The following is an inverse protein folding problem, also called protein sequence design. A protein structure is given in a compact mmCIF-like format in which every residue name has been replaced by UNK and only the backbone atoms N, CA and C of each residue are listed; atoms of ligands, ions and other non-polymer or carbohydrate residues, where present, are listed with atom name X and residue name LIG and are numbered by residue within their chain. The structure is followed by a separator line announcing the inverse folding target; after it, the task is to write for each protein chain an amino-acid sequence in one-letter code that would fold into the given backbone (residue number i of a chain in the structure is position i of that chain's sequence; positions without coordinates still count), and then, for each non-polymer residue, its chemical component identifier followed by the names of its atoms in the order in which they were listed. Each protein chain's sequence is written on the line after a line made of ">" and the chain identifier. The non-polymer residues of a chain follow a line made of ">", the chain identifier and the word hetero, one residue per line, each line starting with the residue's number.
data_IF_813641811208
#
_entry.id   IF_813641811208
#
_cell.length_a   1.000
_cell.length_b   1.000
_cell.length_c   1.000
_cell.angle_alpha   90.00
_cell.angle_beta   90.00
_cell.angle_gamma   90.00
#
_symmetry.space_group_name_H-M   'P 1'
#
loop_
_entity.id
_entity.type
_entity.pdbx_description
1 polymer ?
#
# COMPACT_ATOMS: atom_id res chain seq x y z
N UNK A 1 14.69 -18.33 4.38
CA UNK A 1 14.73 -17.77 5.64
C UNK A 1 12.92 -18.24 6.11
N UNK A 2 12.54 -18.21 7.11
CA UNK A 2 10.85 -18.46 7.05
C UNK A 2 10.15 -16.84 7.63
N UNK A 3 9.20 -15.95 6.37
CA UNK A 3 8.49 -14.99 6.84
C UNK A 3 8.20 -14.52 8.69
N UNK A 4 7.28 -15.52 8.63
CA UNK A 4 7.07 -15.33 10.22
C UNK A 4 7.92 -15.50 11.57
N UNK A 5 8.92 -16.31 11.09
CA UNK A 5 10.05 -16.02 11.93
C UNK A 5 10.78 -14.37 11.88
N UNK A 6 11.11 -14.01 10.93
CA UNK A 6 11.88 -12.60 10.86
C UNK A 6 10.70 -11.62 11.51
N UNK A 7 9.25 -11.77 10.85
CA UNK A 7 8.23 -10.96 11.12
C UNK A 7 8.12 -10.58 13.27
N UNK A 8 8.52 -12.17 13.86
CA UNK A 8 7.87 -12.11 14.59
C UNK A 8 9.44 -11.78 16.59
N UNK A 9 10.77 -11.62 15.50
CA UNK A 9 11.76 -11.46 15.88
C UNK A 9 12.09 -9.69 15.91
N UNK A 10 10.95 -9.24 14.92
CA UNK A 10 11.88 -7.82 14.49
C UNK A 10 10.70 -7.22 15.48
N UNK A 11 11.38 -5.66 15.65
CA UNK A 11 10.60 -4.59 16.24
C UNK A 11 10.60 -3.45 16.13
N UNK A 12 9.39 -2.60 15.84
CA UNK A 12 9.62 -1.08 15.08
C UNK A 12 8.97 -0.37 15.81
N UNK A 13 9.18 1.00 15.61
CA UNK A 13 8.70 1.85 16.52
C UNK A 13 7.26 2.09 15.91
N UNK A 14 6.06 2.07 16.99
CA UNK A 14 4.65 2.13 16.51
C UNK A 14 4.36 3.25 16.71
N UNK A 15 3.12 3.76 15.80
CA UNK A 15 3.02 5.13 15.29
C UNK A 15 1.75 5.90 16.31
N UNK A 16 0.76 4.72 17.05
CA UNK A 16 0.12 5.17 18.14
C UNK A 16 0.75 5.94 19.29
N UNK A 17 1.58 5.70 19.68
CA UNK A 17 2.47 5.92 20.98
C UNK A 17 4.27 6.31 20.84
N UNK A 18 4.50 5.71 19.63
CA UNK A 18 6.44 6.43 19.68
C UNK A 18 7.13 4.94 20.27
N UNK A 19 6.08 4.09 20.31
CA UNK A 19 7.41 3.14 21.44
C UNK A 19 7.60 2.24 20.77
N UNK A 20 8.95 1.66 20.38
CA UNK A 20 9.60 0.53 19.63
C UNK A 20 8.63 -1.07 20.88
N UNK A 21 8.24 -1.39 19.58
CA UNK A 21 7.23 -3.07 20.25
C UNK A 21 7.62 -4.00 19.28
N UNK A 22 7.38 -4.97 19.74
CA UNK A 22 7.65 -6.31 18.73
C UNK A 22 6.36 -6.39 17.79
N UNK A 23 6.09 -6.46 16.62
CA UNK A 23 5.46 -6.47 15.38
C UNK A 23 4.14 -7.32 15.70
N UNK A 24 4.52 -8.59 16.47
CA UNK A 24 3.30 -9.50 16.73
C UNK A 24 2.66 -9.45 18.24
N UNK A 25 2.61 -8.13 18.32
CA UNK A 25 2.09 -8.28 19.71
C UNK A 25 1.01 -7.78 20.28
N UNK A 26 0.07 -9.18 20.81
CA UNK A 26 -1.05 -9.45 21.15
C UNK A 26 -1.77 -9.82 19.68
N UNK A 27 -0.96 -9.82 18.69
CA UNK A 27 -1.57 -11.00 16.97
C UNK A 27 -1.95 -12.29 17.57
N UNK A 28 -1.61 -13.02 18.62
CA UNK A 28 -1.51 -14.20 19.03
C UNK A 28 -2.93 -14.92 19.25
N UNK A 29 -3.67 -13.75 19.96
CA UNK A 29 -5.60 -13.86 20.01
C UNK A 29 -6.07 -14.27 19.19
N UNK A 30 -5.76 -13.83 17.37
CA UNK A 30 -6.23 -13.65 16.49
C UNK A 30 -6.39 -14.90 15.84
N UNK A 31 -7.08 -15.55 15.36
CA UNK A 31 -7.00 -16.87 14.48
C UNK A 31 -6.40 -16.82 13.36
N UNK A 32 -6.26 -15.23 12.44
CA UNK A 32 -4.97 -14.98 11.55
C UNK A 32 -4.40 -13.82 11.48
N UNK A 33 -3.45 -13.32 11.34
CA UNK A 33 -2.63 -12.46 11.33
C UNK A 33 -2.09 -11.97 9.73
N UNK A 34 -2.85 -10.91 9.47
CA UNK A 34 -2.29 -10.03 8.33
C UNK A 34 -1.68 -9.19 8.58
N UNK A 35 -0.01 -9.56 7.93
CA UNK A 35 0.79 -8.57 7.89
C UNK A 35 0.90 -8.07 6.55
N UNK A 36 1.20 -6.53 6.81
CA UNK A 36 1.87 -5.42 5.42
C UNK A 36 2.93 -5.15 5.69
N UNK A 37 3.96 -5.64 4.30
CA UNK A 37 5.15 -4.71 4.67
C UNK A 37 5.16 -3.65 3.35
N UNK A 38 4.65 -2.07 3.91
CA UNK A 38 4.55 -1.39 2.98
C UNK A 38 6.21 -0.84 2.35
N UNK A 39 6.15 -0.47 0.48
CA UNK A 39 7.50 0.41 0.59
C UNK A 39 7.00 1.75 1.37
N UNK A 40 7.62 2.69 1.05
CA UNK A 40 7.60 4.53 1.68
C UNK A 40 6.15 4.56 1.50
N UNK A 41 5.71 5.40 2.96
CA UNK A 41 4.50 5.24 2.91
C UNK A 41 3.75 6.27 1.70
N UNK A 42 4.54 7.10 1.92
CA UNK A 42 4.16 8.24 0.45
C UNK A 42 4.13 7.53 -1.07
N UNK A 43 4.42 6.33 -1.12
CA UNK A 43 4.24 5.30 -2.28
C UNK A 43 2.56 5.49 -2.94
N UNK A 44 2.35 5.30 -4.18
CA UNK A 44 1.64 4.63 -4.96
C UNK A 44 0.90 3.40 -4.17
N UNK A 45 1.32 2.25 -3.78
CA UNK A 45 0.87 1.04 -3.32
C UNK A 45 0.45 1.61 -2.11
N UNK A 46 0.81 1.69 -0.82
CA UNK A 46 0.72 2.30 0.17
C UNK A 46 -0.31 2.65 -0.02
N UNK A 47 -0.99 3.86 -0.43
CA UNK A 47 -1.77 4.83 0.07
C UNK A 47 -3.30 3.68 -0.48
N UNK A 48 -3.02 3.13 -1.99
CA UNK A 48 -4.11 2.36 -2.54
C UNK A 48 -4.58 1.14 -1.44
N UNK A 49 -3.26 0.74 -1.09
CA UNK A 49 -3.70 -0.83 -0.50
C UNK A 49 -4.54 0.00 1.05
N UNK A 50 -3.68 1.32 1.93
CA UNK A 50 -4.73 1.29 2.72
C UNK A 50 -6.26 1.61 2.36
N UNK A 51 -5.77 2.18 1.41
CA UNK A 51 -7.60 2.76 0.69
C UNK A 51 -8.67 1.85 0.70
N UNK A 52 -8.10 0.47 -0.09
CA UNK A 52 -8.90 -0.48 0.37
C UNK A 52 -9.24 -1.23 1.52
N UNK A 53 -7.98 -1.68 2.42
CA UNK A 53 -8.41 -1.74 3.96
C UNK A 53 -9.63 -0.86 4.59
N UNK A 54 -9.72 0.16 4.79
CA UNK A 54 -10.26 1.29 5.40
C UNK A 54 -11.75 0.97 4.86
N UNK A 55 -12.13 0.83 2.90
CA UNK A 55 -13.18 0.32 2.51
C UNK A 55 -13.97 -0.57 3.52
N UNK A 56 -13.03 -1.66 3.00
CA UNK A 56 -13.38 -3.14 3.73
C UNK A 56 -13.51 -3.05 5.23
N UNK A 57 -13.39 -2.18 5.90
CA UNK A 57 -13.06 -1.96 7.32
C UNK A 57 -14.40 -2.60 8.36
N UNK A 58 -15.45 -2.57 7.74
CA UNK A 58 -16.57 -3.50 8.27
C UNK A 58 -17.01 -4.62 8.23
N UNK A 59 -16.40 -4.96 7.28
CA UNK A 59 -16.19 -6.22 6.53
C UNK A 59 -14.93 -7.25 7.14
N UNK A 60 -13.80 -6.32 8.01
CA UNK A 60 -12.89 -7.24 8.39
C UNK A 60 -12.97 -7.02 10.12
N UNK A 61 -13.91 -6.75 10.95
CA UNK A 61 -14.13 -6.44 12.07
C UNK A 61 -14.32 -7.61 12.84
N UNK A 62 -14.59 -8.82 12.05
CA UNK A 62 -14.57 -9.94 13.08
C UNK A 62 -13.31 -10.35 13.75
N UNK A 63 -13.23 -10.67 15.35
CA UNK A 63 -12.38 -10.58 15.96
C UNK A 63 -11.52 -11.99 15.67
N UNK A 64 -11.35 -12.17 14.50
CA UNK A 64 -10.67 -13.39 14.08
C UNK A 64 -9.44 -13.15 13.23
N UNK A 65 -9.17 -11.92 13.18
CA UNK A 65 -7.95 -11.28 12.08
C UNK A 65 -7.02 -10.05 12.68
N UNK A 66 -5.79 -10.21 13.09
CA UNK A 66 -5.24 -9.32 13.66
C UNK A 66 -4.96 -8.65 12.36
N UNK A 67 -4.45 -7.54 12.24
CA UNK A 67 -3.97 -6.44 10.79
C UNK A 67 -2.63 -5.90 11.27
N UNK A 68 -1.31 -5.72 10.90
CA UNK A 68 -0.10 -5.07 11.43
C UNK A 68 0.47 -4.37 9.95
N UNK A 69 0.97 -3.40 9.69
CA UNK A 69 1.91 -2.85 9.01
C UNK A 69 2.67 -2.46 9.29
N UNK A 70 4.45 -2.49 8.60
CA UNK A 70 5.67 -1.95 8.31
C UNK A 70 5.37 -1.36 7.37
N UNK A 71 5.93 0.28 7.48
CA UNK A 71 6.16 0.98 6.09
C UNK A 71 7.68 1.40 6.32
N UNK A 72 8.09 2.17 5.12
CA UNK A 72 9.60 2.46 4.96
C UNK A 72 9.50 4.31 5.75
N UNK A 73 9.75 4.30 6.46
CA UNK A 73 9.44 6.25 7.23
C UNK A 73 9.60 6.00 8.88
N UNK A 74 9.46 7.63 9.06
CA UNK A 74 9.29 7.76 10.61
C UNK A 74 8.28 8.14 11.18
N UNK A 75 7.96 7.85 12.63
CA UNK A 75 6.59 8.68 13.05
C UNK A 75 6.16 9.31 12.07
N UNK A 76 6.82 11.07 11.93
CA UNK A 76 5.94 12.28 11.30
C UNK A 76 5.08 11.30 9.37
N UNK A 77 5.94 10.53 9.05
CA UNK A 77 5.33 9.55 7.86
C UNK A 77 3.99 8.99 8.42
N UNK A 78 4.50 8.23 9.34
CA UNK A 78 3.48 7.48 9.89
C UNK A 78 2.15 8.06 10.43
N UNK A 79 2.04 9.00 11.25
CA UNK A 79 1.14 10.00 11.69
C UNK A 79 0.12 10.55 10.63
N UNK A 80 0.96 10.97 9.71
CA UNK A 80 0.26 11.82 8.57
C UNK A 80 -0.71 10.98 7.59
N UNK A 81 0.66 9.38 7.29
CA UNK A 81 -0.45 8.45 6.47
C UNK A 81 -1.91 7.71 6.93
N UNK A 82 -1.52 7.58 8.53
CA UNK A 82 -2.81 7.53 9.29
C UNK A 82 -4.26 8.34 8.86
N UNK A 83 -3.80 9.99 9.60
CA UNK A 83 -4.45 11.01 9.43
C UNK A 83 -5.03 10.85 7.81
N UNK A 84 -4.30 10.60 6.73
CA UNK A 84 -5.36 10.95 5.25
C UNK A 84 -5.48 9.84 5.17
N UNK A 85 -5.06 8.59 5.36
CA UNK A 85 -5.69 7.04 4.76
C UNK A 85 -7.03 6.48 5.92
N UNK A 86 -6.69 6.82 7.29
CA UNK A 86 -7.71 6.60 8.58
C UNK A 86 -7.00 4.74 8.60
N UNK A 87 -5.77 4.85 8.27
CA UNK A 87 -5.65 3.62 8.93
C UNK A 87 -5.49 3.57 10.30
N UNK A 88 -5.62 2.52 10.93
CA UNK A 88 -5.17 2.71 12.65
C UNK A 88 -3.99 2.75 12.89
N UNK A 89 -3.36 3.89 13.66
CA UNK A 89 -1.75 4.34 14.17
C UNK A 89 -1.63 2.92 15.08
N UNK A 90 -2.48 2.40 16.04
CA UNK A 90 -1.98 1.04 16.20
C UNK A 90 -1.96 0.07 15.72
N UNK A 91 -2.12 0.21 14.90
CA UNK A 91 -1.60 -1.51 13.44
C UNK A 91 -0.63 -0.66 12.55
N UNK A 92 -0.06 0.21 12.64
CA UNK A 92 1.27 1.10 11.99
C UNK A 92 2.55 1.09 12.43
N UNK A 93 3.24 0.71 11.87
CA UNK A 93 4.96 0.47 12.69
C UNK A 93 5.63 1.55 11.37
N UNK A 94 6.77 1.74 11.48
CA UNK A 94 7.48 2.68 10.71
C UNK A 94 9.09 2.03 10.94
N UNK A 95 9.85 1.93 10.03
CA UNK A 95 11.40 1.49 9.59
C UNK A 95 11.96 2.28 8.67
N UNK A 96 12.88 2.98 9.02
CA UNK A 96 13.62 4.47 8.04
C UNK A 96 14.40 3.64 6.91
N UNK A 97 14.91 2.49 7.33
CA UNK A 97 16.43 1.90 6.43
C UNK A 97 15.84 0.51 5.54
N UNK A 98 14.56 0.23 5.83
CA UNK A 98 13.78 -0.84 4.75
C UNK A 98 14.63 -2.28 4.96
N UNK A 99 15.31 -2.44 6.40
CA UNK A 99 16.23 -3.73 7.11
C UNK A 99 14.68 -4.87 6.85
N UNK A 100 13.94 -4.61 7.15
CA UNK A 100 12.86 -5.20 6.96
C UNK A 100 12.65 -6.33 5.61
N UNK A 101 12.24 -4.88 4.58
CA UNK A 101 12.41 -5.08 3.46
C UNK A 101 13.34 -6.43 2.60
N UNK A 102 14.38 -6.01 2.99
CA UNK A 102 16.06 -7.18 2.94
C UNK A 102 15.98 -8.27 3.51
N UNK A 103 15.44 -8.37 4.71
CA UNK A 103 15.55 -9.47 5.58
C UNK A 103 14.64 -10.36 4.96
N UNK A 104 13.42 -9.81 4.28
CA UNK A 104 12.26 -10.68 3.64
C UNK A 104 12.46 -10.53 2.50
N UNK A 105 13.62 -10.57 1.73
CA UNK A 105 14.32 -10.78 -0.09
C UNK A 105 12.91 -9.85 -0.53
N UNK A 106 12.41 -8.20 0.15
CA UNK A 106 11.01 -8.07 -1.44
C UNK A 106 12.14 -7.26 -2.20
N UNK A 107 11.11 -6.85 -3.54
CA UNK A 107 12.06 -6.25 -4.71
C UNK A 107 12.73 -4.70 -4.51
N UNK A 108 13.70 -4.83 -4.15
CA UNK A 108 14.33 -3.55 -3.82
C UNK A 108 14.08 -2.21 -5.18
N UNK A 109 13.55 -2.64 -6.50
CA UNK A 109 13.55 -1.70 -7.47
C UNK A 109 14.48 -1.73 -8.71
N UNK A 110 14.15 -0.95 -9.21
CA UNK A 110 15.08 -0.76 -10.42
C UNK A 110 16.46 0.18 -9.65
N UNK A 111 17.93 -0.29 -9.53
CA UNK A 111 18.86 0.43 -9.38
C UNK A 111 19.99 0.78 -10.02
N UNK A 112 19.43 1.52 -11.61
CA UNK A 112 20.65 2.01 -12.14
C UNK A 112 21.46 3.04 -11.83
N UNK A 113 22.79 2.92 -11.81
CA UNK A 113 24.01 4.17 -11.71
C UNK A 113 24.35 4.96 -12.35
N UNK A 114 24.58 6.03 -12.36
CA UNK A 114 25.10 7.13 -13.73
C UNK A 114 25.86 7.54 -13.05
N UNK A 115 27.16 7.65 -13.85
CA UNK A 115 28.36 8.40 -12.61
C UNK A 115 28.05 10.00 -12.86
N UNK A 116 28.22 10.38 -11.37
CA UNK A 116 28.05 11.79 -11.60
C UNK A 116 27.09 12.74 -10.81
N UNK A 117 26.19 11.48 -10.52
CA UNK A 117 24.43 12.22 -10.12
C UNK A 117 24.83 11.65 -8.89
N UNK A 118 24.40 12.24 -7.94
CA UNK A 118 23.85 12.35 -6.61
C UNK A 118 22.77 11.40 -6.16
N UNK A 119 23.04 10.88 -4.80
CA UNK A 119 22.26 9.49 -4.52
C UNK A 119 20.68 9.93 -4.79
N UNK A 120 20.11 11.16 -4.55
CA UNK A 120 18.90 11.43 -4.59
C UNK A 120 18.31 11.46 -5.84
N UNK A 121 19.09 12.09 -7.25
CA UNK A 121 18.83 11.95 -8.07
C UNK A 121 18.79 10.63 -8.68
N UNK A 122 19.87 9.57 -8.36
CA UNK A 122 19.51 8.55 -8.71
C UNK A 122 18.29 7.78 -8.52
N UNK A 123 17.41 8.03 -7.24
CA UNK A 123 16.77 7.37 -6.77
C UNK A 123 15.61 7.94 -7.73
N UNK A 124 15.58 9.18 -7.93
CA UNK A 124 14.18 9.83 -8.36
C UNK A 124 14.49 9.60 -10.14
N UNK A 125 15.51 9.10 -10.98
CA UNK A 125 15.70 8.85 -12.00
C UNK A 125 15.22 6.84 -12.29
N UNK A 126 16.02 6.31 -11.21
CA UNK A 126 14.98 4.91 -11.01
C UNK A 126 13.38 4.94 -10.84
N UNK A 127 13.09 5.70 -10.00
CA UNK A 127 11.47 5.72 -9.65
C UNK A 127 11.23 6.04 -11.15
N UNK A 128 11.45 6.98 -11.74
CA UNK A 128 10.79 7.65 -13.27
C UNK A 128 10.91 6.53 -13.91
N UNK A 129 12.11 5.58 -14.09
CA UNK A 129 11.93 4.98 -15.32
C UNK A 129 11.13 3.01 -14.80
N UNK A 130 11.11 3.20 -13.64
CA UNK A 130 10.32 2.13 -13.31
C UNK A 130 8.52 2.29 -13.38
N UNK A 131 8.24 4.27 -13.28
CA UNK A 131 6.53 4.48 -13.63
C UNK A 131 6.32 4.21 -15.51
N UNK A 132 7.88 4.50 -16.04
CA UNK A 132 7.64 4.43 -17.26
C UNK A 132 7.70 2.55 -17.59
N UNK A 133 7.74 1.83 -17.02
CA UNK A 133 7.21 0.05 -16.72
C UNK A 133 9.13 -0.39 -16.95
N UNK A 134 9.85 0.01 -16.99
CA UNK A 134 11.26 -0.09 -16.49
C UNK A 134 11.79 -0.93 -15.50
N UNK A 135 11.88 -2.35 -15.42
CA UNK A 135 11.96 -2.74 -13.88
C UNK A 135 10.87 -3.24 -13.33
N UNK A 136 9.65 -2.49 -14.12
CA UNK A 136 8.44 -2.70 -12.96
C UNK A 136 7.64 -3.49 -14.09
N UNK A 137 7.15 -4.77 -13.91
CA UNK A 137 6.74 -5.40 -14.85
C UNK A 137 4.98 -5.04 -14.48
N UNK A 138 4.24 -5.01 -15.43
CA UNK A 138 2.38 -4.82 -15.23
C UNK A 138 2.01 -2.67 -14.57
N UNK A 139 3.37 -2.42 -14.48
CA UNK A 139 2.70 -0.61 -13.78
C UNK A 139 1.88 -0.20 -14.61
N UNK A 140 2.79 -0.20 -16.79
CA UNK A 140 1.96 0.67 -17.41
C UNK A 140 0.38 -0.21 -17.64
N UNK A 141 -0.18 -1.43 -17.27
CA UNK A 141 -1.06 -1.86 -17.79
C UNK A 141 -2.03 -1.73 -16.48
N UNK A 142 -1.41 -1.42 -15.71
CA UNK A 142 -2.30 -1.09 -13.86
C UNK A 142 -2.46 0.84 -14.12
N UNK A 143 -1.30 1.23 -15.13
CA UNK A 143 -2.18 2.61 -15.22
C UNK A 143 -2.83 2.81 -16.26
N UNK A 144 -3.05 2.19 -17.17
CA UNK A 144 -4.07 2.35 -18.70
C UNK A 144 -5.28 1.63 -17.52
N UNK A 145 -5.57 0.44 -16.80
CA UNK A 145 -6.76 0.37 -16.12
C UNK A 145 -7.38 1.21 -15.63
N UNK A 146 -6.63 2.07 -15.23
CA UNK A 146 -6.86 3.39 -13.93
C UNK A 146 -7.76 3.99 -14.88
N UNK A 147 -7.26 4.58 -16.21
CA UNK A 147 -7.91 5.06 -17.10
C UNK A 147 -9.29 4.54 -17.69
N UNK A 148 -8.94 3.70 -18.02
CA UNK A 148 -10.45 2.55 -18.51
C UNK A 148 -10.87 2.34 -17.68
N UNK A 149 -10.89 1.87 -16.62
CA UNK A 149 -11.95 1.26 -15.69
C UNK A 149 -11.76 0.18 -15.90
N UNK A 150 -12.38 -0.96 -14.97
CA UNK A 150 -12.62 -2.68 -14.86
C UNK A 150 -13.82 -2.76 -14.42
N UNK A 151 -14.17 -4.05 -15.28
CA UNK A 151 -15.46 -4.37 -15.13
C UNK A 151 -15.76 -5.34 -13.59
N UNK A 152 -14.42 -5.86 -13.27
CA UNK A 152 -14.43 -6.95 -12.56
C UNK A 152 -13.79 -6.30 -11.16
N UNK A 153 -13.76 -4.74 -10.85
CA UNK A 153 -13.31 -4.14 -9.52
C UNK A 153 -14.47 -3.40 -9.29
N UNK A 154 -15.13 -3.17 -8.40
CA UNK A 154 -16.27 -2.14 -7.55
C UNK A 154 -15.52 -1.34 -7.68
N UNK A 155 -17.32 -0.41 -7.98
CA UNK A 155 -17.18 0.97 -8.01
C UNK A 155 -16.74 1.56 -6.89
N UNK A 156 -15.51 2.67 -7.39
CA UNK A 156 -14.62 3.21 -6.05
C UNK A 156 -15.14 4.45 -5.48
N UNK A 157 -16.03 5.09 -6.39
CA UNK A 157 -16.00 6.74 -5.94
C UNK A 157 -17.61 6.76 -6.39
N UNK A 158 -18.35 7.13 -4.85
CA UNK A 158 -19.91 6.57 -5.16
C UNK A 158 -20.19 7.93 -5.77
N UNK A 159 -21.59 7.85 -6.58
CA UNK A 159 -22.45 8.66 -7.24
C UNK A 159 -22.59 10.10 -6.58
N UNK A 160 -22.93 9.35 -5.06
CA UNK A 160 -23.27 11.55 -4.32
C UNK A 160 -21.77 11.68 -3.53
N UNK A 161 -21.20 11.14 -3.87
CA UNK A 161 -19.61 11.77 -3.79
C UNK A 161 -19.26 12.79 -4.22
N UNK A 162 -18.95 13.83 -3.52
CA UNK A 162 -17.77 15.19 -3.60
C UNK A 162 -16.56 14.68 -4.40
N UNK A 163 -16.42 14.51 -5.18
CA UNK A 163 -14.78 15.08 -5.06
C UNK A 163 -14.35 16.55 -5.00
N UNK A 164 -13.30 16.60 -4.35
CA UNK A 164 -13.15 17.91 -4.28
C UNK A 164 -11.25 17.51 -4.19
N UNK A 165 -10.48 19.31 -4.70
CA UNK A 165 -8.95 18.67 -4.43
C UNK A 165 -8.56 18.92 -5.99
N UNK A 166 -7.86 20.07 -6.02
CA UNK A 166 -6.49 20.57 -6.77
C UNK A 166 -5.98 19.44 -7.07
N UNK A 167 -5.40 19.08 -8.82
CA UNK A 167 -5.81 20.62 -9.80
C UNK A 167 -7.37 20.73 -10.34
N UNK A 168 -8.16 19.37 -9.90
CA UNK A 168 -9.47 19.58 -10.36
C UNK A 168 -10.37 20.55 -10.05
N UNK A 169 -11.35 20.80 -10.43
CA UNK A 169 -12.46 21.95 -10.06
C UNK A 169 -13.28 20.63 -9.32
N UNK A 170 -14.01 20.76 -8.30
CA UNK A 170 -14.84 20.18 -7.39
C UNK A 170 -16.43 19.62 -8.65
N UNK A 171 -16.36 18.27 -8.52
CA UNK A 171 -17.16 17.54 -9.27
C UNK A 171 -18.09 16.43 -8.70
N UNK A 172 -19.23 16.26 -9.01
CA UNK A 172 -20.31 14.76 -8.00
C UNK A 172 -19.43 13.66 -9.21
N UNK A 173 -19.53 12.74 -7.94
CA UNK A 173 -19.05 11.39 -9.03
C UNK A 173 -19.55 10.54 -9.86
N UNK A 174 -21.27 10.87 -9.83
CA UNK A 174 -22.21 10.73 -10.84
C UNK A 174 -21.40 11.24 -12.11
N UNK A 175 -20.81 12.17 -12.39
CA UNK A 175 -20.39 12.42 -13.65
C UNK A 175 -19.29 11.18 -14.15
N UNK A 176 -18.77 10.26 -13.38
CA UNK A 176 -18.11 9.37 -14.28
C UNK A 176 -19.37 7.57 -15.08
N UNK A 177 -20.59 8.17 -14.76
CA UNK A 177 -21.60 7.15 -15.16
C UNK A 177 -21.89 7.52 -16.79
N UNK A 178 -21.51 9.08 -17.02
CA UNK A 178 -22.05 9.31 -18.44
C UNK A 178 -20.47 8.87 -19.62
N UNK A 179 -19.74 8.58 -18.51
CA UNK A 179 -18.43 8.00 -19.55
C UNK A 179 -18.59 6.53 -19.47
N UNK A 180 -19.03 5.42 -18.04
CA UNK A 180 -18.85 4.30 -17.62
C UNK A 180 -20.25 3.71 -17.36
N UNK A 181 -20.90 3.87 -17.18
CA UNK A 181 -22.25 3.19 -16.47
C UNK A 181 -22.21 2.70 -14.92
N UNK A 182 -22.89 2.14 -14.39
CA UNK A 182 -22.38 2.00 -13.07
C UNK A 182 -22.17 1.12 -12.38
N UNK A 183 -21.74 0.43 -11.03
CA UNK A 183 -21.48 -0.59 -10.54
C UNK A 183 -20.24 -1.43 -10.59
N UNK A 184 -19.20 -0.94 -11.12
CA UNK A 184 -17.93 -1.35 -11.36
C UNK A 184 -16.85 -0.07 -11.46
N UNK A 185 -15.53 -0.67 -11.26
CA UNK A 185 -15.01 0.53 -11.28
C UNK A 185 -14.83 1.44 -12.56
N UNK A 186 -15.43 2.75 -12.93
CA UNK A 186 -15.79 3.17 -13.57
C UNK A 186 -14.26 3.91 -14.60
N UNK A 187 -14.12 4.31 -15.95
CA UNK A 187 -12.90 5.20 -16.54
C UNK A 187 -13.17 6.35 -15.86
N UNK A 188 -11.40 6.31 -15.64
CA UNK A 188 -11.06 7.81 -14.97
C UNK A 188 -11.05 7.33 -13.38
N UNK A 189 -11.80 6.62 -12.58
CA UNK A 189 -11.89 6.82 -11.28
C UNK A 189 -11.01 6.47 -10.53
N UNK A 190 -10.23 5.26 -10.47
CA UNK A 190 -9.17 4.85 -10.10
C UNK A 190 -7.90 5.87 -10.33
N UNK A 191 -7.30 6.39 -11.73
CA UNK A 191 -6.64 7.69 -11.97
C UNK A 191 -7.19 8.43 -11.00
N UNK A 192 -8.09 9.42 -10.98
CA UNK A 192 -8.68 10.59 -9.98
C UNK A 192 -8.47 9.81 -8.46
N UNK A 193 -8.13 8.81 -7.89
CA UNK A 193 -7.61 8.34 -6.70
C UNK A 193 -6.40 8.69 -6.59
N UNK A 194 -5.42 8.16 -7.38
CA UNK A 194 -4.26 8.16 -7.52
C UNK A 194 -3.59 9.60 -8.05
N UNK A 195 -4.46 10.75 -8.59
CA UNK A 195 -4.68 12.21 -8.65
C UNK A 195 -4.67 12.70 -6.86
N UNK A 196 -5.25 11.79 -6.72
CA UNK A 196 -5.30 12.72 -5.03
C UNK A 196 -4.71 12.48 -4.50
N UNK A 197 -4.08 11.40 -3.99
CA UNK A 197 -3.14 10.53 -3.55
C UNK A 197 -1.53 11.18 -3.39
N UNK A 198 -1.42 11.27 -4.46
CA UNK A 198 0.03 12.26 -5.64
C UNK A 198 -0.31 13.29 -4.96
N UNK A 199 -1.29 14.49 -4.85
CA UNK A 199 -1.13 15.49 -5.06
C UNK A 199 -0.84 15.98 -2.83
N UNK A 200 -1.65 14.73 -2.63
CA UNK A 200 -1.29 14.59 -1.09
C UNK A 200 0.08 14.41 -0.53
N UNK A 201 0.85 13.82 -1.43
CA UNK A 201 2.41 13.37 -1.09
C UNK A 201 2.99 14.24 -1.49
N UNK A 202 2.92 15.13 -2.70
CA UNK A 202 3.34 15.95 -3.39
C UNK A 202 3.82 17.07 -2.45
N UNK A 203 2.53 17.78 -1.80
CA UNK A 203 2.69 18.88 -1.01
C UNK A 203 3.27 18.42 0.24
N UNK A 204 3.07 16.82 0.72
CA UNK A 204 4.23 16.92 1.95
C UNK A 204 5.23 16.16 2.35
N UNK A 205 5.75 16.25 0.73
CA UNK A 205 7.01 15.10 0.32
C UNK A 205 8.19 15.05 1.43
N UNK A 206 8.19 15.82 1.89
CA UNK A 206 9.60 15.81 3.00
C UNK A 206 9.24 14.77 4.24
N UNK A 207 7.56 15.07 4.74
CA UNK A 207 7.11 14.16 6.01
C UNK A 207 6.80 12.50 5.20
N UNK A 208 6.52 12.23 4.34
CA UNK A 208 6.31 11.37 3.61
C UNK A 208 7.57 10.25 2.99
N UNK A 209 8.82 11.31 2.80
CA UNK A 209 9.64 10.55 2.06
C UNK A 209 10.93 11.13 2.78
N UNK A 210 11.47 10.62 4.29
CA UNK A 210 12.29 11.48 4.52
C UNK A 210 14.01 10.81 4.07
N UNK A 211 13.59 9.57 3.78
CA UNK A 211 14.84 9.26 2.86
C UNK A 211 14.77 8.65 1.44
N UNK A 212 14.80 9.36 -0.02
CA UNK A 212 14.90 9.23 -0.73
C UNK A 212 15.61 7.83 -1.60
N UNK A 213 16.25 6.98 -0.82
CA UNK A 213 17.28 6.13 -0.93
C UNK A 213 16.21 4.95 -1.34
N UNK A 214 15.12 4.87 -0.79
CA UNK A 214 14.10 3.56 -0.86
C UNK A 214 13.03 4.02 -1.66
N UNK A 215 12.74 4.98 -2.57
CA UNK A 215 11.77 5.14 -3.66
C UNK A 215 11.40 4.30 -4.08
N UNK A 216 12.49 3.33 -4.85
CA UNK A 216 12.05 2.22 -5.68
C UNK A 216 11.58 0.47 -4.91
N UNK A 217 12.12 0.97 -3.57
CA UNK A 217 11.88 -0.45 -3.25
C UNK A 217 10.34 -0.94 -3.04
N UNK A 218 9.88 -2.04 -3.08
CA UNK A 218 8.91 -2.56 -2.79
C UNK A 218 8.33 -3.57 -2.16
N UNK A 219 7.17 -3.69 -1.38
CA UNK A 219 6.61 -4.08 -0.73
C UNK A 219 6.11 -5.73 -0.79
N UNK A 220 5.38 -6.09 0.08
CA UNK A 220 4.69 -7.55 0.38
C UNK A 220 3.56 -7.28 1.15
N UNK A 221 2.77 -8.52 1.17
CA UNK A 221 1.65 -8.95 1.84
C UNK A 221 1.97 -10.76 2.27
N UNK A 222 1.67 -10.62 3.99
CA UNK A 222 1.96 -12.17 3.91
C UNK A 222 0.62 -12.19 5.28
N UNK A 223 0.02 -13.11 4.79
CA UNK A 223 -1.12 -13.99 5.50
C UNK A 223 -0.58 -15.01 6.56
N UNK A 224 -1.02 -15.36 7.98
CA UNK A 224 -0.38 -16.28 8.99
C UNK A 224 -1.65 -17.13 9.54
N UNK A 225 -1.91 -18.41 10.08
CA UNK A 225 -2.91 -18.65 10.95
C UNK A 225 -2.28 -18.36 12.27
N UNK A 226 -2.91 -18.72 13.28
CA UNK A 226 -2.37 -18.79 14.50
C UNK A 226 -1.03 -19.03 14.88
N UNK A 227 -0.94 -20.24 13.95
CA UNK A 227 0.71 -21.06 14.58
C UNK A 227 1.85 -20.60 13.85
N UNK A 228 1.67 -19.72 12.91
CA UNK A 228 2.73 -18.96 12.16
C UNK A 228 3.10 -19.71 10.74
N UNK A 229 1.66 -20.61 10.17
CA UNK A 229 2.09 -21.18 8.96
C UNK A 229 1.55 -20.20 8.32
N UNK A 230 2.84 -19.98 7.04
CA UNK A 230 1.89 -18.73 5.76
C UNK A 230 0.95 -19.42 5.42
N UNK A 231 -0.40 -19.07 4.99
CA UNK A 231 -0.89 -19.31 4.23
C UNK A 231 -1.44 -18.15 2.43
N UNK A 232 -0.86 -17.22 2.99
CA UNK A 232 -0.91 -16.35 1.45
C UNK A 232 0.14 -15.68 1.67
N UNK A 233 1.09 -15.17 0.36
CA UNK A 233 2.07 -14.01 0.23
C UNK A 233 1.90 -13.70 -1.49
N UNK A 234 1.95 -12.71 -1.01
CA UNK A 234 2.39 -11.76 -2.44
C UNK A 234 3.43 -11.31 -2.37
N UNK A 235 4.32 -10.68 -3.22
CA UNK A 235 5.65 -9.77 -3.25
C UNK A 235 5.39 -8.86 -4.48
N UNK A 236 5.81 -7.95 -3.78
CA UNK A 236 5.13 -6.39 -5.32
C UNK A 236 6.33 -6.70 -6.00
N UNK A 237 5.64 -7.40 -7.47
CA UNK A 237 6.99 -7.45 -8.30
C UNK A 237 7.49 -5.24 -9.02
N UNK A 238 6.63 -4.73 -9.14
CA UNK A 238 6.88 -3.35 -9.45
C UNK A 238 6.03 -2.54 -8.56
N UNK A 239 5.69 -1.41 -9.18
CA UNK A 239 4.88 -0.45 -9.16
C UNK A 239 3.65 -0.68 -9.45
N UNK A 240 2.03 -0.33 -8.71
CA UNK A 240 0.90 -0.56 -9.13
C UNK A 240 0.85 -2.10 -8.83
N UNK A 241 1.76 -2.95 -8.28
CA UNK A 241 1.69 -4.21 -8.54
C UNK A 241 1.27 -5.24 -6.80
N UNK A 242 0.74 -4.15 -5.99
CA UNK A 242 0.66 -4.59 -4.87
C UNK A 242 0.02 -5.84 -4.36
N UNK A 243 -0.74 -6.00 -5.42
CA UNK A 243 -1.70 -7.30 -4.83
C UNK A 243 -1.86 -8.10 -6.27
N UNK A 244 -1.94 -9.46 -6.15
CA UNK A 244 -2.02 -10.73 -7.15
C UNK A 244 -3.43 -10.49 -7.70
N UNK A 245 -4.45 -10.01 -7.27
CA UNK A 245 -5.95 -9.37 -7.91
C UNK A 245 -5.68 -7.78 -7.55
N UNK A 246 -5.45 -6.93 -8.90
CA UNK A 246 -5.54 -5.86 -8.63
C UNK A 246 -7.37 -5.64 -8.87
N UNK A 247 -8.49 -6.03 -8.93
CA UNK A 247 -9.64 -5.77 -9.26
C UNK A 247 -9.95 -5.57 -7.88
N UNK A 248 -9.20 -6.94 -7.06
CA UNK A 248 -10.03 -6.85 -5.49
C UNK A 248 -8.92 -7.42 -4.54
N UNK A 249 -8.01 -6.57 -4.35
CA UNK A 249 -6.83 -6.60 -3.90
C UNK A 249 -6.77 -7.67 -2.40
N UNK A 250 -7.92 -7.44 -2.00
CA UNK A 250 -8.16 -8.31 -0.28
C UNK A 250 -8.87 -9.42 -0.59
N UNK A 251 -9.08 -10.13 -1.85
CA UNK A 251 -9.64 -11.40 -2.38
C UNK A 251 -9.44 -12.77 -1.89
N UNK A 252 -7.59 -12.80 -1.21
CA UNK A 252 -6.85 -13.63 -0.65
C UNK A 252 -7.93 -14.05 0.85
N UNK A 253 -8.46 -12.89 1.39
CA UNK A 253 -9.15 -13.17 2.81
C UNK A 253 -10.08 -14.27 2.78
N UNK A 254 -10.68 -14.27 1.91
CA UNK A 254 -12.01 -15.16 1.86
C UNK A 254 -10.83 -16.88 1.75
N UNK A 255 -9.62 -16.76 1.99
CA UNK A 255 -9.05 -18.02 2.79
C UNK A 255 -9.13 -18.35 4.22
N UNK A 256 -9.40 -17.07 5.16
CA UNK A 256 -10.13 -17.55 6.66
C UNK A 256 -11.77 -17.76 6.48
N UNK A 257 -12.52 -17.83 5.62
CA UNK A 257 -13.62 -18.54 5.87
C UNK A 257 -13.81 -19.86 5.87
N UNK A 258 -12.95 -20.31 4.60
CA UNK A 258 -12.56 -21.63 4.40
C UNK A 258 -12.27 -22.93 5.36
N UNK A 259 -11.48 -22.22 6.79
CA UNK A 259 -10.97 -22.64 7.30
C UNK A 259 -11.47 -22.94 8.84
N UNK A 260 -12.36 -22.41 8.77
CA UNK A 260 -13.58 -22.53 10.00
C UNK A 260 -14.92 -23.59 10.01
#
# INVERSE_FOLDING_TARGET
>A
MNPYAILNQNKYQRVSDGIIRPLLENCQTASHILILVWPQLGDFDSLEYAWWLQREAKNLTDKKLAIRAVGIGNLASGTRFCEYTGFPPENLFVEPNGELHRQLNLYSGLNISLPGLAESGKAWLNLILMCAGIGSPGTLAEVFRGYKGDRKAPQLIGDDEIIQGTPLPAFQGSFFQLVGGSGFQRPFELATLRLRNMVEVLRNWQTYVPNSAYLTQRGGTFLFDSKGQLLYEHRDPGILGFAANMSQPLSFLSLIENCA
#
